data_IF_168920798044
#
_entry.id   IF_168920798044
#
_cell.length_a   1.000
_cell.length_b   1.000
_cell.length_c   1.000
_cell.angle_alpha   90.00
_cell.angle_beta   90.00
_cell.angle_gamma   90.00
#
_symmetry.space_group_name_H-M   'P 1'
#
loop_
_entity.id
_entity.type
_entity.pdbx_description
1 polymer ?
#
# COMPACT_ATOMS: atom_id res chain seq x y z
N UNK A 1 22.65 -11.17 11.80
CA UNK A 1 22.20 -11.61 13.69
C UNK A 1 21.02 -11.75 14.14
N UNK A 2 19.90 -11.69 13.10
CA UNK A 2 18.41 -11.38 13.65
C UNK A 2 17.75 -12.86 13.39
N UNK A 3 18.25 -13.67 12.39
CA UNK A 3 17.23 -14.71 12.41
C UNK A 3 18.08 -15.68 13.31
N UNK A 4 19.27 -15.61 13.59
CA UNK A 4 19.66 -16.21 15.18
C UNK A 4 18.85 -15.52 16.41
N UNK A 5 18.82 -14.31 16.58
CA UNK A 5 18.13 -14.04 17.74
C UNK A 5 16.80 -14.56 17.53
N UNK A 6 16.08 -14.05 16.49
CA UNK A 6 14.55 -14.62 16.39
C UNK A 6 15.03 -16.49 16.43
N UNK A 7 15.40 -17.19 16.41
CA UNK A 7 15.75 -18.29 16.97
C UNK A 7 15.92 -18.50 18.21
N UNK A 8 16.74 -18.04 18.58
CA UNK A 8 16.93 -18.43 20.58
C UNK A 8 15.81 -17.62 21.07
N UNK A 9 15.37 -16.58 20.79
CA UNK A 9 14.27 -15.80 21.37
C UNK A 9 12.62 -16.65 21.42
N UNK A 10 12.48 -17.77 20.33
CA UNK A 10 11.38 -18.89 19.87
C UNK A 10 12.01 -20.00 20.22
N UNK A 11 12.61 -20.71 21.22
CA UNK A 11 13.45 -21.71 21.29
C UNK A 11 13.63 -22.67 20.12
N UNK A 12 14.07 -22.34 18.86
CA UNK A 12 14.30 -23.10 18.00
C UNK A 12 12.84 -22.72 16.54
N UNK A 13 11.46 -22.89 17.52
CA UNK A 13 10.18 -22.61 16.67
C UNK A 13 11.11 -22.46 15.49
N UNK A 14 10.67 -22.68 14.28
CA UNK A 14 11.04 -22.02 12.93
C UNK A 14 9.53 -21.30 12.62
N UNK A 15 8.57 -21.38 12.92
CA UNK A 15 7.11 -20.88 12.04
C UNK A 15 6.67 -19.38 13.76
N UNK A 16 7.05 -19.44 14.65
CA UNK A 16 7.41 -18.44 15.66
C UNK A 16 8.44 -17.81 14.92
N UNK A 17 9.69 -17.93 15.20
CA UNK A 17 10.36 -17.18 14.51
C UNK A 17 10.37 -16.13 13.56
N UNK A 18 9.71 -17.04 12.67
CA UNK A 18 9.40 -16.28 11.19
C UNK A 18 8.34 -15.13 11.59
N UNK A 19 7.04 -15.49 12.28
CA UNK A 19 6.52 -14.66 12.73
C UNK A 19 7.15 -13.28 14.32
N UNK A 20 7.56 -13.43 14.38
CA UNK A 20 8.35 -12.56 15.86
C UNK A 20 9.50 -11.94 14.53
N UNK A 21 10.02 -12.36 13.69
CA UNK A 21 10.52 -11.44 12.46
C UNK A 21 10.18 -10.69 11.45
N UNK A 22 8.49 -11.13 11.12
CA UNK A 22 7.49 -9.98 10.73
C UNK A 22 6.72 -9.18 11.64
N UNK A 23 6.67 -9.55 12.78
CA UNK A 23 6.33 -8.28 13.85
C UNK A 23 7.39 -7.11 14.24
N UNK A 24 8.75 -7.43 14.44
CA UNK A 24 9.73 -6.84 14.46
C UNK A 24 10.56 -5.99 13.35
N UNK A 25 10.15 -6.77 12.15
CA UNK A 25 10.29 -6.35 10.64
C UNK A 25 9.23 -4.61 10.60
N UNK A 26 8.12 -4.95 10.59
CA UNK A 26 6.94 -3.64 10.70
C UNK A 26 7.61 -2.58 11.57
N UNK A 27 7.63 -3.02 12.73
CA UNK A 27 8.44 -1.52 13.51
C UNK A 27 9.61 -0.99 13.48
N UNK A 28 10.43 -1.94 12.57
CA UNK A 28 11.69 -1.20 11.72
C UNK A 28 11.27 -0.40 10.66
N UNK A 29 10.26 -1.16 9.95
CA UNK A 29 9.69 -0.17 8.51
C UNK A 29 9.31 1.24 8.67
N UNK A 30 8.36 1.62 9.70
CA UNK A 30 8.06 2.42 10.44
C UNK A 30 8.86 3.56 10.71
N UNK A 31 9.93 3.31 11.44
CA UNK A 31 11.17 3.89 11.65
C UNK A 31 12.14 4.50 10.61
N UNK A 32 11.58 3.58 9.81
CA UNK A 32 12.45 4.05 8.31
C UNK A 32 11.69 4.74 7.14
N UNK A 33 10.45 4.80 7.68
CA UNK A 33 9.69 5.85 6.55
C UNK A 33 9.56 6.97 6.52
N UNK A 34 10.14 7.90 7.82
CA UNK A 34 11.02 9.21 8.12
C UNK A 34 11.95 9.57 6.50
N UNK A 35 12.63 8.55 6.63
CA UNK A 35 13.67 8.96 5.56
C UNK A 35 13.84 9.33 4.64
N UNK A 36 14.54 10.45 4.04
CA UNK A 36 14.69 10.76 2.80
C UNK A 36 15.18 9.82 1.40
N UNK A 37 14.08 9.93 0.47
CA UNK A 37 14.45 9.17 -0.32
C UNK A 37 14.29 9.67 -1.31
N UNK A 38 15.24 9.96 -2.43
CA UNK A 38 15.94 10.78 -3.50
C UNK A 38 16.08 9.75 -4.60
N UNK A 39 16.77 8.72 -4.74
CA UNK A 39 16.60 7.68 -5.51
C UNK A 39 15.74 6.68 -5.93
N UNK A 40 15.61 6.10 -7.23
CA UNK A 40 14.47 5.07 -7.64
C UNK A 40 14.44 5.10 -9.03
N UNK A 41 13.32 4.60 -9.24
CA UNK A 41 12.79 3.88 -10.21
C UNK A 41 11.48 4.80 -10.47
N UNK A 42 11.70 5.32 -11.87
CA UNK A 42 10.38 5.46 -12.90
C UNK A 42 10.11 4.67 -14.21
N UNK A 43 8.97 3.85 -13.55
CA UNK A 43 8.61 2.24 -14.43
C UNK A 43 7.35 2.47 -15.19
N UNK A 44 6.96 2.10 -16.33
CA UNK A 44 5.71 2.11 -17.11
C UNK A 44 5.74 0.56 -17.67
N UNK A 45 4.57 0.23 -17.12
CA UNK A 45 3.68 -0.96 -17.07
C UNK A 45 2.59 -0.85 -18.41
N UNK A 46 2.79 -1.77 -19.52
CA UNK A 46 1.46 -1.53 -20.67
C UNK A 46 0.59 -2.82 -20.24
N UNK A 47 -0.45 -2.59 -20.55
CA UNK A 47 -1.12 -4.36 -20.24
C UNK A 47 -2.02 -4.42 -21.72
N UNK A 48 -2.32 -5.37 -21.71
CA UNK A 48 -3.63 -5.60 -22.53
C UNK A 48 -3.36 -5.20 -23.95
N UNK A 49 -1.87 -5.41 -24.48
CA UNK A 49 -1.73 -4.94 -25.80
C UNK A 49 -1.72 -3.36 -26.27
N UNK A 50 -1.53 -2.52 -24.95
CA UNK A 50 -1.32 -1.08 -24.94
C UNK A 50 -2.63 -0.31 -24.71
N UNK A 51 -3.89 -1.22 -24.03
CA UNK A 51 -5.03 -0.42 -23.64
C UNK A 51 -4.87 0.11 -22.79
N UNK A 52 -4.05 -0.21 -21.36
CA UNK A 52 -3.87 -0.01 -20.03
C UNK A 52 -2.28 0.49 -19.83
N UNK A 53 -2.03 1.73 -19.84
CA UNK A 53 -0.68 2.28 -19.73
C UNK A 53 -0.52 2.60 -18.27
N UNK A 54 0.28 2.75 -17.38
CA UNK A 54 0.76 3.11 -16.00
C UNK A 54 2.27 3.69 -15.99
N UNK A 55 2.39 4.70 -15.43
CA UNK A 55 3.96 5.37 -15.23
C UNK A 55 3.65 5.20 -13.34
N UNK A 56 4.61 4.72 -12.91
CA UNK A 56 4.84 4.44 -11.35
C UNK A 56 6.50 5.90 -11.13
N UNK A 57 6.16 6.02 -10.17
CA UNK A 57 7.56 6.25 -9.45
C UNK A 57 7.43 6.00 -8.11
N UNK A 58 8.58 5.24 -7.61
CA UNK A 58 8.92 4.77 -6.37
C UNK A 58 10.12 4.73 -6.20
N UNK A 59 10.64 5.52 -4.78
CA UNK A 59 12.06 5.88 -4.68
C UNK A 59 12.07 5.12 -3.09
N UNK A 60 13.38 5.15 -3.11
CA UNK A 60 14.53 4.56 -2.19
C UNK A 60 15.96 5.59 -1.84
N UNK A 61 16.01 5.16 -0.78
CA UNK A 61 17.68 5.96 0.03
C UNK A 61 18.77 6.18 -1.30
N UNK A 62 19.32 4.49 -1.78
CA UNK A 62 20.32 4.70 -2.95
C UNK A 62 19.90 4.10 -3.91
N UNK A 63 20.84 4.50 -5.11
CA UNK A 63 20.74 3.88 -6.40
C UNK A 63 21.38 2.49 -6.28
N UNK A 64 21.87 2.03 -5.55
CA UNK A 64 22.13 0.61 -5.53
C UNK A 64 20.97 -0.13 -5.18
N UNK A 65 20.33 0.01 -4.21
CA UNK A 65 18.64 -0.80 -4.04
C UNK A 65 18.09 -0.72 -5.25
N UNK A 66 17.52 0.57 -5.28
CA UNK A 66 17.18 0.69 -7.42
C UNK A 66 17.48 -0.06 -8.05
N UNK A 67 18.85 -0.45 -8.61
CA UNK A 67 19.53 -1.62 -9.58
C UNK A 67 18.95 -3.01 -9.18
N UNK A 68 18.48 -3.33 -8.44
CA UNK A 68 18.44 -4.51 -7.51
C UNK A 68 17.20 -5.03 -8.16
N UNK A 69 17.10 -6.63 -8.34
CA UNK A 69 16.35 -7.19 -9.54
C UNK A 69 14.85 -7.25 -8.48
N UNK A 70 15.20 -7.62 -7.17
CA UNK A 70 14.21 -7.31 -5.95
C UNK A 70 13.02 -5.92 -6.49
N UNK A 71 13.82 -5.01 -6.00
CA UNK A 71 13.51 -3.69 -6.32
C UNK A 71 12.60 -3.48 -6.96
N UNK A 72 13.10 -3.75 -8.79
CA UNK A 72 12.48 -4.11 -9.76
C UNK A 72 11.48 -4.62 -9.82
N UNK A 73 11.18 -5.94 -8.67
CA UNK A 73 9.96 -6.69 -8.99
C UNK A 73 8.92 -6.04 -8.08
N UNK A 74 8.90 -5.42 -7.20
CA UNK A 74 8.37 -4.60 -6.52
C UNK A 74 7.39 -3.51 -6.79
N UNK A 75 8.68 -3.11 -8.01
CA UNK A 75 7.78 -1.81 -8.77
C UNK A 75 6.94 -1.86 -9.95
N UNK A 76 7.61 -3.21 -10.31
CA UNK A 76 6.53 -4.07 -11.61
C UNK A 76 5.18 -4.16 -10.70
N UNK A 77 5.08 -5.17 -9.75
CA UNK A 77 4.18 -5.35 -8.92
C UNK A 77 2.94 -4.39 -8.27
N UNK A 78 3.96 -3.31 -8.51
CA UNK A 78 2.81 -1.74 -7.79
C UNK A 78 2.61 -1.60 -9.13
N UNK A 79 2.79 -1.34 -10.20
CA UNK A 79 2.23 -0.99 -11.40
C UNK A 79 1.33 -1.83 -12.15
N UNK A 80 1.63 -3.21 -11.69
CA UNK A 80 0.32 -3.65 -12.19
C UNK A 80 -0.96 -3.78 -11.14
N UNK A 81 -0.46 -3.36 -10.08
CA UNK A 81 -2.00 -3.34 -8.91
C UNK A 81 -2.49 -2.29 -9.46
N UNK A 82 -1.68 -1.21 -10.00
CA UNK A 82 -2.67 0.44 -10.19
C UNK A 82 -3.58 0.33 -11.79
N UNK A 83 -2.68 -0.76 -12.58
CA UNK A 83 -3.47 -1.00 -13.59
C UNK A 83 -4.81 -1.73 -14.05
N UNK A 84 -4.26 -2.71 -12.66
CA UNK A 84 -5.63 -3.43 -12.43
C UNK A 84 -7.22 -3.01 -12.21
N UNK A 85 -6.74 -1.91 -11.01
CA UNK A 85 -7.60 -1.23 -10.41
C UNK A 85 -8.00 0.54 -11.08
N UNK A 86 -9.05 0.78 -11.51
CA UNK A 86 -9.23 1.81 -12.39
C UNK A 86 -9.55 2.96 -10.98
N UNK A 87 -10.06 2.74 -9.83
CA UNK A 87 -10.80 3.28 -9.26
C UNK A 87 -9.74 3.54 -8.02
N UNK A 88 -8.22 3.71 -8.33
CA UNK A 88 -7.53 4.38 -7.62
C UNK A 88 -7.46 5.80 -7.85
N UNK A 89 -7.27 6.33 -7.21
CA UNK A 89 -6.90 7.97 -6.83
C UNK A 89 -5.69 8.36 -6.76
N UNK A 90 -5.30 8.18 -5.40
CA UNK A 90 -4.28 8.26 -4.85
C UNK A 90 -3.11 7.51 -4.32
N UNK A 91 -2.08 7.53 -3.65
CA UNK A 91 -0.98 6.48 -3.51
C UNK A 91 -1.70 5.74 -1.67
N UNK A 92 -1.82 7.18 -0.66
CA UNK A 92 -2.24 6.86 0.42
C UNK A 92 -3.64 7.74 0.45
N UNK A 93 -4.26 7.61 1.83
CA UNK A 93 -5.66 8.19 2.31
C UNK A 93 -5.10 9.75 2.48
N UNK A 94 -3.95 9.99 3.20
CA UNK A 94 -3.28 11.41 3.30
C UNK A 94 -2.61 12.23 2.02
N UNK A 95 -3.07 11.51 0.93
CA UNK A 95 -3.03 12.40 -0.25
C UNK A 95 -4.08 12.65 -0.65
N UNK A 96 -5.76 12.41 -0.03
CA UNK A 96 -6.94 12.65 -0.67
C UNK A 96 -7.19 13.92 0.00
N UNK A 97 -8.13 14.61 -0.97
CA UNK A 97 -8.66 16.08 -0.27
C UNK A 97 -9.83 15.65 1.24
N UNK A 98 -9.27 16.68 1.68
CA UNK A 98 -9.94 16.14 3.39
C UNK A 98 -11.66 16.48 2.77
N UNK A 99 -12.18 17.66 2.50
CA UNK A 99 -13.31 18.05 1.91
C UNK A 99 -14.25 16.73 0.84
N UNK A 100 -13.04 15.90 0.37
CA UNK A 100 -13.53 14.80 -0.39
C UNK A 100 -13.74 13.62 0.61
N UNK A 101 -13.28 13.52 1.74
CA UNK A 101 -13.78 12.21 2.73
C UNK A 101 -14.88 12.88 3.46
N UNK A 102 -14.60 14.41 3.73
CA UNK A 102 -16.13 14.77 4.78
C UNK A 102 -17.13 14.47 4.13
N UNK A 103 -17.25 14.62 2.91
CA UNK A 103 -18.58 14.65 1.68
C UNK A 103 -18.83 12.90 1.64
N UNK A 104 -18.06 12.19 1.97
CA UNK A 104 -18.34 10.69 1.81
C UNK A 104 -18.12 10.27 3.29
N UNK A 105 -18.08 10.47 4.00
CA UNK A 105 -18.76 10.37 5.40
C UNK A 105 -20.41 10.86 5.73
N UNK A 106 -20.55 12.08 5.13
CA UNK A 106 -21.57 12.85 5.75
C UNK A 106 -22.50 12.00 4.80
N UNK A 107 -22.27 11.05 3.43
CA UNK A 107 -23.03 10.57 2.73
C UNK A 107 -23.39 9.06 3.17
N UNK A 108 -22.19 8.65 3.99
CA UNK A 108 -22.47 7.28 4.48
C UNK A 108 -23.42 7.19 6.20
N UNK A 109 -23.24 8.70 6.58
CA UNK A 109 -23.95 8.95 8.11
C UNK A 109 -25.24 9.55 7.63
N UNK A 110 -25.51 9.45 6.65
CA UNK A 110 -26.99 9.94 6.26
C UNK A 110 -27.80 8.10 6.16
N UNK A 111 -26.88 7.88 5.34
CA UNK A 111 -27.54 6.48 5.11
C UNK A 111 -27.32 5.09 6.67
N UNK A 112 -26.63 5.52 7.59
CA UNK A 112 -26.59 4.55 8.40
C UNK A 112 -27.73 5.29 9.18
N UNK A 113 -28.18 6.13 9.49
CA UNK A 113 -29.15 7.09 10.08
C UNK A 113 -30.61 6.37 10.06
N UNK A 114 -30.47 6.22 8.55
CA UNK A 114 -32.20 5.20 7.83
C UNK A 114 -32.09 4.18 8.51
N UNK A 115 -30.89 2.93 9.06
CA UNK A 115 -31.14 1.73 9.74
C UNK A 115 -31.64 1.84 11.37
N UNK A 116 -31.63 3.22 11.79
CA UNK A 116 -32.82 3.27 13.09
C UNK A 116 -31.63 2.84 14.07
N UNK A 117 -30.28 2.37 14.14
CA UNK A 117 -29.75 2.10 14.76
C UNK A 117 -28.85 3.45 15.85
N UNK A 118 -28.42 3.18 17.47
CA UNK A 118 -27.79 3.99 18.34
C UNK A 118 -26.30 5.05 17.43
N UNK A 119 -26.21 5.73 17.95
CA UNK A 119 -25.67 7.10 17.48
C UNK A 119 -23.91 6.38 17.56
N UNK A 120 -23.65 5.54 18.23
CA UNK A 120 -21.99 4.85 18.38
C UNK A 120 -22.07 3.94 17.74
N UNK A 121 -23.40 3.47 17.11
CA UNK A 121 -23.24 2.25 16.34
C UNK A 121 -23.18 3.17 14.28
N UNK A 122 -23.73 3.53 14.07
CA UNK A 122 -23.36 4.62 13.03
C UNK A 122 -22.60 4.74 13.47
N UNK A 123 -21.65 5.62 14.02
CA UNK A 123 -20.56 5.98 13.66
C UNK A 123 -19.41 4.78 13.00
N UNK A 124 -19.87 3.73 13.84
CA UNK A 124 -18.80 2.40 13.82
C UNK A 124 -19.22 2.11 12.12
N UNK A 125 -20.31 1.83 12.03
CA UNK A 125 -20.41 1.69 10.52
C UNK A 125 -20.42 2.54 9.13
N UNK A 126 -19.92 4.04 9.29
CA UNK A 126 -19.44 4.66 9.09
C UNK A 126 -18.03 4.54 8.81
N UNK A 127 -17.15 4.47 10.17
CA UNK A 127 -15.94 4.37 9.84
C UNK A 127 -15.22 3.04 9.01
N UNK A 128 -16.34 1.84 9.53
CA UNK A 128 -15.85 0.45 8.42
C UNK A 128 -16.57 1.08 6.39
N UNK A 129 -17.04 2.01 6.73
CA UNK A 129 -17.51 2.31 4.83
C UNK A 129 -16.13 3.26 4.71
N UNK A 130 -16.00 3.82 5.24
CA UNK A 130 -14.94 5.08 4.79
C UNK A 130 -13.32 4.08 4.51
N UNK A 131 -13.22 3.07 5.52
CA UNK A 131 -11.72 2.26 5.84
C UNK A 131 -12.25 1.46 4.55
N UNK A 132 -13.12 1.05 3.68
CA UNK A 132 -13.44 -0.16 2.75
C UNK A 132 -13.33 1.23 1.36
N UNK A 133 -13.97 2.56 1.44
CA UNK A 133 -13.82 3.70 0.63
C UNK A 133 -12.07 3.43 0.11
N UNK A 134 -11.10 3.60 1.25
CA UNK A 134 -10.10 3.81 0.98
C UNK A 134 -9.46 2.68 0.34
N UNK A 135 -9.58 1.24 0.60
CA UNK A 135 -9.52 0.26 -0.22
C UNK A 135 -9.92 0.36 -1.37
N UNK A 136 -10.66 1.22 -2.10
CA UNK A 136 -11.14 1.07 -3.46
C UNK A 136 -10.04 2.14 -4.03
N UNK A 137 -10.08 3.40 -3.47
CA UNK A 137 -9.40 4.55 -4.04
C UNK A 137 -7.97 4.68 -3.38
N UNK A 138 -7.41 3.83 -2.57
CA UNK A 138 -6.05 4.46 -2.37
C UNK A 138 -4.88 3.06 -2.53
N UNK A 139 -4.15 2.95 -3.58
CA UNK A 139 -3.02 2.39 -3.73
C UNK A 139 -2.54 1.06 -2.51
N UNK A 140 -1.99 2.02 -1.38
CA UNK A 140 -1.36 1.37 -0.28
C UNK A 140 -2.21 0.55 0.77
N UNK A 141 -3.80 1.36 0.80
CA UNK A 141 -4.54 0.63 0.98
C UNK A 141 -5.28 -0.63 0.76
N UNK A 142 -5.36 -1.00 -0.56
CA UNK A 142 -5.64 -2.34 -1.51
C UNK A 142 -4.89 -3.26 -0.80
N UNK A 143 -5.53 -4.57 -0.59
CA UNK A 143 -5.30 -6.05 -1.30
C UNK A 143 -4.54 -6.28 -2.22
N UNK A 144 -2.99 -7.18 -2.23
CA UNK A 144 -2.58 -7.14 -3.44
C UNK A 144 -3.19 -8.58 -4.52
N UNK A 145 -3.24 -7.44 -5.37
CA UNK A 145 -3.90 -8.98 -6.14
C UNK A 145 -3.33 -10.53 -6.41
N UNK A 146 -1.44 -10.22 -6.36
CA UNK A 146 -1.46 -11.64 -6.06
C UNK A 146 -1.14 -12.51 -4.57
N UNK A 147 -1.47 -11.46 -3.69
CA UNK A 147 -1.83 -12.17 -2.24
C UNK A 147 -2.84 -11.19 -1.68
N UNK A 148 -4.03 -11.74 -1.55
CA UNK A 148 -5.11 -10.98 -1.30
C UNK A 148 -4.79 -10.82 0.84
N UNK A 149 -4.28 -11.28 1.19
CA UNK A 149 -3.87 -11.89 2.77
C UNK A 149 -2.93 -10.35 2.97
N UNK A 150 -2.79 -9.67 1.94
CA UNK A 150 -1.47 -8.67 2.50
C UNK A 150 -1.82 -7.56 1.67
N UNK A 151 -2.04 -6.01 2.65
CA UNK A 151 -2.27 -5.17 1.76
C UNK A 151 -0.99 -4.65 1.07
N UNK A 152 -0.97 -3.88 -0.36
CA UNK A 152 0.05 -3.03 -0.92
C UNK A 152 0.90 -2.47 0.54
N UNK A 153 0.85 -1.64 1.48
CA UNK A 153 1.87 -1.36 2.61
C UNK A 153 2.34 -2.46 3.01
N UNK A 154 1.78 -3.51 3.52
CA UNK A 154 2.82 -4.49 3.70
C UNK A 154 4.23 -5.05 2.95
N UNK A 155 3.63 -4.86 1.97
CA UNK A 155 4.51 -5.43 0.75
C UNK A 155 5.65 -4.74 0.74
N UNK A 156 5.36 -3.04 0.47
CA UNK A 156 6.24 -2.20 0.89
C UNK A 156 7.23 -2.11 2.19
N UNK A 157 6.16 -2.18 3.61
CA UNK A 157 6.94 -2.37 4.56
C UNK A 157 7.87 -3.75 4.45
N UNK A 158 7.68 -5.10 4.12
CA UNK A 158 8.67 -6.06 3.87
C UNK A 158 9.68 -6.14 3.06
N UNK A 159 9.53 -5.17 1.73
CA UNK A 159 10.67 -4.84 0.97
C UNK A 159 11.45 -3.33 1.90
N UNK A 160 11.01 -2.90 2.81
CA UNK A 160 11.55 -1.87 3.41
C UNK A 160 12.63 -2.77 4.56
N UNK A 161 12.27 -3.77 5.17
CA UNK A 161 12.49 -4.45 6.02
C UNK A 161 13.61 -5.59 5.53
N UNK A 162 13.50 -5.79 3.97
CA UNK A 162 14.33 -6.82 3.07
C UNK A 162 15.85 -5.93 2.40
N UNK A 163 15.50 -4.88 2.13
CA UNK A 163 16.49 -4.02 1.26
C UNK A 163 17.40 -3.20 2.21
N UNK A 164 16.72 -3.06 3.88
CA UNK A 164 17.53 -1.94 4.65
C UNK A 164 17.01 -0.94 3.96
N UNK A 165 16.42 -0.32 3.10
CA UNK A 165 16.19 1.15 3.40
C UNK A 165 15.13 1.40 3.69
N UNK A 166 14.58 3.11 3.40
CA UNK A 166 13.38 3.15 3.36
C UNK A 166 12.50 3.30 1.96
N UNK A 167 11.21 2.82 1.36
CA UNK A 167 11.13 2.70 0.50
C UNK A 167 9.72 3.32 0.14
N UNK A 168 9.82 4.02 -0.81
CA UNK A 168 8.45 4.95 -1.10
C UNK A 168 7.25 5.32 -2.91
N UNK A 169 6.51 5.15 -2.63
CA UNK A 169 5.57 4.99 -3.91
C UNK A 169 5.49 6.79 -3.86
N UNK A 170 5.97 7.27 -4.67
CA UNK A 170 6.02 8.86 -4.58
C UNK A 170 4.95 9.67 -5.70
N UNK A 171 3.92 8.92 -6.58
CA UNK A 171 2.94 9.02 -7.75
C UNK A 171 2.70 8.04 -8.80
N UNK A 172 2.14 8.02 -8.99
CA UNK A 172 1.84 7.49 -10.80
C UNK A 172 0.45 7.76 -11.01
N UNK A 173 0.49 7.16 -12.77
CA UNK A 173 -0.13 7.66 -13.49
C UNK A 173 -0.92 6.65 -14.07
N UNK A 174 -2.13 6.53 -14.41
CA UNK A 174 -2.79 5.28 -15.01
C UNK A 174 -3.63 6.05 -16.15
N UNK A 175 -3.31 5.51 -17.11
CA UNK A 175 -3.95 5.66 -18.77
C UNK A 175 -5.52 4.66 -19.34
N UNK A 176 -6.36 4.75 -19.66
CA UNK A 176 -7.20 3.38 -20.12
C UNK A 176 -7.84 3.87 -21.42
N UNK A 177 -7.58 3.22 -22.41
CA UNK A 177 -8.10 3.30 -23.63
C UNK A 177 -9.61 3.47 -23.59
N UNK A 178 -10.15 4.86 -24.42
CA UNK A 178 -11.65 4.89 -24.00
C UNK A 178 -12.08 5.46 -22.57
N UNK A 179 -11.15 5.69 -21.70
CA UNK A 179 -11.31 6.32 -20.44
C UNK A 179 -12.04 8.07 -20.90
N UNK A 180 -13.07 8.46 -20.31
CA UNK A 180 -13.66 9.53 -20.58
C UNK A 180 -12.32 10.32 -19.47
N UNK A 181 -12.06 11.90 -20.03
CA UNK A 181 -11.16 12.57 -19.21
C UNK A 181 -11.88 13.44 -18.22
#
# INVERSE_FOLDING_TARGET
MECKKALVDTGGDLEAAVKLLREKGAAKAEKRMGRSTSEGIVHAYIHGGGRIGVLIEVNCETDFVARTDQFKALVNDLAMQVAANPQIRSVSHEDLPESLIEAEKDIYRKQAEASGKPAAVIEKMVDGRIAKYYEEVCLLDQPFIKDDKKKISDLVKEAIVATGENISVRRFARFQLGEEA
#
